data_IF_011796263633
#
_entry.id   IF_011796263633
#
_cell.length_a   1.000
_cell.length_b   1.000
_cell.length_c   1.000
_cell.angle_alpha   90.00
_cell.angle_beta   90.00
_cell.angle_gamma   90.00
#
_symmetry.space_group_name_H-M   'P 1'
#
loop_
_entity.id
_entity.type
_entity.pdbx_description
1 polymer ?
#
# COMPACT_ATOMS: atom_id res chain seq x y z
N UNK A 1 23.69 -22.23 12.87
CA UNK A 1 23.01 -21.74 11.90
C UNK A 1 21.82 -20.77 12.60
N UNK A 2 22.68 -19.31 12.28
CA UNK A 2 22.30 -17.90 12.78
C UNK A 2 20.43 -17.73 11.80
N UNK A 3 19.56 -18.20 12.06
CA UNK A 3 18.61 -17.68 11.62
C UNK A 3 18.38 -16.23 12.17
N UNK A 4 18.78 -15.49 10.99
CA UNK A 4 17.98 -14.12 10.61
C UNK A 4 16.49 -13.84 11.05
N UNK A 5 16.07 -13.91 12.49
CA UNK A 5 14.42 -13.76 12.55
C UNK A 5 14.51 -11.87 12.46
N UNK A 6 13.82 -11.41 11.53
CA UNK A 6 12.90 -10.54 11.01
C UNK A 6 12.86 -9.99 12.75
N UNK A 7 13.51 -8.71 12.68
CA UNK A 7 13.52 -7.90 14.41
C UNK A 7 11.54 -8.34 14.38
N UNK A 8 11.33 -8.55 15.79
CA UNK A 8 10.25 -8.98 16.46
C UNK A 8 9.98 -7.83 17.39
N UNK A 9 8.77 -6.97 17.06
CA UNK A 9 8.56 -5.87 17.80
C UNK A 9 7.26 -6.44 19.23
N UNK A 10 7.69 -6.08 20.42
CA UNK A 10 6.67 -6.48 21.41
C UNK A 10 5.46 -4.96 21.51
N UNK A 11 6.05 -4.42 20.88
CA UNK A 11 5.15 -2.82 20.76
C UNK A 11 5.10 -2.01 19.83
N UNK A 12 3.08 -1.52 19.49
CA UNK A 12 3.97 -0.63 18.01
C UNK A 12 4.20 0.68 18.18
N UNK A 13 5.11 1.44 18.01
CA UNK A 13 5.67 2.53 17.87
C UNK A 13 6.41 2.76 19.62
N UNK A 14 6.65 1.70 20.43
CA UNK A 14 6.95 1.64 21.72
C UNK A 14 5.71 1.54 23.12
N UNK A 15 4.49 1.92 22.62
CA UNK A 15 4.07 2.64 23.70
C UNK A 15 2.40 1.89 23.73
N UNK A 16 1.86 1.30 22.06
CA UNK A 16 0.40 0.99 21.85
C UNK A 16 0.58 -0.92 21.40
N UNK A 17 -0.18 -1.63 21.65
CA UNK A 17 -0.82 -3.13 21.55
C UNK A 17 -0.35 -3.23 20.71
N UNK A 18 -0.10 -4.13 19.69
CA UNK A 18 0.54 -4.65 18.58
C UNK A 18 -1.00 -4.51 17.85
N UNK A 19 -2.07 -4.97 18.59
CA UNK A 19 -3.42 -5.38 18.15
C UNK A 19 -3.57 -3.94 17.67
N UNK A 20 -3.78 -2.96 18.57
CA UNK A 20 -4.57 -1.69 18.47
C UNK A 20 -3.60 -0.96 17.50
N UNK A 21 -1.72 -1.09 16.98
CA UNK A 21 -1.25 -0.54 15.80
C UNK A 21 -1.32 -1.54 14.56
N UNK A 22 -1.68 -2.31 14.29
CA UNK A 22 -2.24 -2.91 13.17
C UNK A 22 -3.48 -2.42 12.51
N UNK A 23 -4.89 -2.24 13.87
CA UNK A 23 -5.84 -1.75 13.25
C UNK A 23 -5.81 -0.42 12.75
N UNK A 24 -4.85 0.64 13.50
CA UNK A 24 -4.56 1.94 13.10
C UNK A 24 -4.03 2.17 12.25
N UNK A 25 -2.77 1.19 11.97
CA UNK A 25 -2.17 1.48 11.04
C UNK A 25 -3.39 1.08 9.76
N UNK A 26 -3.73 0.07 9.42
CA UNK A 26 -4.55 -0.30 8.38
C UNK A 26 -5.81 0.59 8.07
N UNK A 27 -6.37 1.14 8.68
CA UNK A 27 -7.43 2.69 8.87
C UNK A 27 -6.58 3.50 8.16
N UNK A 28 -5.64 3.63 8.97
CA UNK A 28 -4.52 5.24 8.45
C UNK A 28 -4.49 4.83 6.94
N UNK A 29 -3.77 3.92 6.38
CA UNK A 29 -3.59 3.49 5.57
C UNK A 29 -4.79 3.34 4.36
N UNK A 30 -6.19 2.78 4.64
CA UNK A 30 -7.45 2.37 4.11
C UNK A 30 -7.69 4.16 3.73
N UNK A 31 -7.34 5.17 4.77
CA UNK A 31 -7.69 7.02 4.83
C UNK A 31 -7.21 7.23 3.37
N UNK A 32 -5.35 7.07 3.73
CA UNK A 32 -4.90 7.55 2.72
C UNK A 32 -5.22 7.30 1.39
N UNK A 33 -5.46 5.80 1.21
CA UNK A 33 -5.57 5.10 -0.17
C UNK A 33 -7.12 5.55 -0.55
N UNK A 34 -8.29 5.63 0.35
CA UNK A 34 -9.08 6.76 -0.50
C UNK A 34 -9.14 7.86 -0.93
N UNK A 35 -8.17 8.41 0.00
CA UNK A 35 -8.16 10.46 -0.29
C UNK A 35 -7.51 10.24 -1.57
N UNK A 36 -6.09 9.36 -1.44
CA UNK A 36 -5.67 9.49 -3.09
C UNK A 36 -6.59 9.26 -4.42
N UNK A 37 -7.43 7.84 -4.07
CA UNK A 37 -8.33 7.74 -4.99
C UNK A 37 -9.32 9.02 -5.52
N UNK A 38 -9.32 9.82 -4.43
CA UNK A 38 -10.53 10.73 -4.92
C UNK A 38 -9.62 11.73 -6.03
N UNK A 39 -8.48 12.28 -5.35
CA UNK A 39 -7.42 12.94 -5.60
C UNK A 39 -7.15 12.95 -7.33
N UNK A 40 -7.37 11.33 -7.59
CA UNK A 40 -6.70 10.58 -8.95
C UNK A 40 -8.14 10.88 -9.63
N UNK A 41 -9.57 10.34 -9.12
CA UNK A 41 -10.55 10.76 -9.79
C UNK A 41 -10.90 12.29 -10.35
N UNK A 42 -10.36 13.38 -9.66
CA UNK A 42 -10.35 14.96 -10.07
C UNK A 42 -9.28 15.13 -11.17
N UNK A 43 -8.13 14.53 -11.28
CA UNK A 43 -7.34 14.43 -12.45
C UNK A 43 -8.13 13.65 -13.24
N UNK A 44 -8.95 12.43 -13.25
CA UNK A 44 -9.23 11.61 -14.51
C UNK A 44 -10.47 12.59 -14.97
N UNK A 45 -11.59 13.44 -14.20
CA UNK A 45 -11.99 14.27 -14.39
C UNK A 45 -11.22 15.23 -15.61
N UNK A 46 -10.21 15.86 -15.36
CA UNK A 46 -9.87 17.56 -15.93
C UNK A 46 -9.19 16.85 -16.85
N UNK A 47 -8.55 15.56 -16.95
CA UNK A 47 -7.80 14.85 -18.23
C UNK A 47 -9.01 14.65 -19.24
N UNK A 48 -10.19 13.91 -18.88
CA UNK A 48 -10.91 13.67 -19.73
C UNK A 48 -11.62 15.46 -20.63
N UNK A 49 -12.01 16.29 -19.70
CA UNK A 49 -12.25 17.54 -19.99
C UNK A 49 -11.61 18.15 -20.86
N UNK A 50 -9.96 18.18 -20.96
CA UNK A 50 -8.95 18.53 -21.70
C UNK A 50 -9.14 17.79 -22.84
N UNK A 51 -9.03 16.13 -22.80
CA UNK A 51 -9.14 15.57 -24.16
C UNK A 51 -10.51 15.51 -24.76
N UNK A 52 -11.47 16.43 -24.28
CA UNK A 52 -12.19 16.49 -25.19
C UNK A 52 -12.15 17.66 -25.87
N UNK A 53 -11.21 18.77 -25.15
CA UNK A 53 -11.11 20.51 -25.54
C UNK A 53 -10.15 20.08 -26.91
N UNK A 54 -9.33 19.20 -27.18
CA UNK A 54 -8.46 19.39 -27.77
C UNK A 54 -8.45 18.09 -28.82
N UNK A 55 -10.09 17.88 -29.05
CA UNK A 55 -10.15 16.58 -30.12
C UNK A 55 -10.03 17.11 -31.46
N UNK A 56 -9.65 18.83 -31.82
CA UNK A 56 -9.43 18.79 -32.82
C UNK A 56 -8.05 18.84 -33.74
N UNK A 57 -7.08 18.41 -32.43
CA UNK A 57 -5.58 18.01 -33.07
C UNK A 57 -4.92 16.61 -32.38
N UNK A 58 -3.99 16.67 -33.50
CA UNK A 58 -3.61 15.34 -33.99
C UNK A 58 -2.73 14.38 -32.92
N UNK A 59 -2.98 14.86 -31.93
CA UNK A 59 -2.25 14.63 -30.28
C UNK A 59 -3.06 13.39 -28.87
N UNK A 60 -4.59 13.20 -30.20
CA UNK A 60 -5.53 12.22 -29.30
C UNK A 60 -4.98 10.89 -29.07
N UNK A 61 -4.01 9.99 -29.27
CA UNK A 61 -4.12 8.89 -29.02
C UNK A 61 -3.20 8.84 -27.46
N UNK A 62 -1.81 9.80 -27.53
CA UNK A 62 -1.92 9.91 -25.95
C UNK A 62 -2.56 10.36 -24.82
N UNK A 63 -3.33 11.11 -24.88
CA UNK A 63 -4.28 11.40 -24.25
C UNK A 63 -5.02 10.65 -23.50
N UNK A 64 -5.58 9.92 -24.63
CA UNK A 64 -6.22 8.02 -24.02
C UNK A 64 -5.73 7.10 -23.38
N UNK A 65 -4.64 7.15 -23.86
CA UNK A 65 -3.65 6.21 -22.89
C UNK A 65 -3.43 7.21 -21.48
N UNK A 66 -3.09 8.15 -20.88
CA UNK A 66 -3.23 8.75 -20.02
C UNK A 66 -4.22 8.41 -18.83
N UNK A 67 -5.39 8.45 -19.35
CA UNK A 67 -6.94 8.49 -19.05
C UNK A 67 -7.01 7.03 -18.73
N UNK A 68 -6.69 6.09 -19.36
CA UNK A 68 -6.85 4.43 -18.78
C UNK A 68 -6.55 3.96 -18.35
N UNK A 69 -5.10 4.48 -17.90
CA UNK A 69 -4.12 4.19 -16.91
C UNK A 69 -4.65 4.81 -15.67
N UNK A 70 -4.66 5.95 -15.55
CA UNK A 70 -5.36 6.91 -14.52
C UNK A 70 -6.41 6.26 -13.93
N UNK A 71 -7.48 5.59 -14.97
CA UNK A 71 -8.72 4.74 -13.88
C UNK A 71 -8.66 3.50 -13.87
N UNK A 72 -7.42 2.88 -14.25
CA UNK A 72 -7.48 1.45 -13.60
C UNK A 72 -6.58 1.45 -12.79
N UNK A 73 -5.98 3.02 -11.96
CA UNK A 73 -5.13 2.80 -11.36
C UNK A 73 -6.81 3.35 -10.18
N UNK A 74 -7.44 4.31 -10.38
CA UNK A 74 -8.44 4.34 -9.45
C UNK A 74 -9.20 2.71 -9.31
N UNK A 75 -9.25 2.31 -9.78
CA UNK A 75 -9.78 0.66 -9.75
C UNK A 75 -9.03 0.06 -8.62
N UNK A 76 -8.19 -0.08 -9.07
CA UNK A 76 -6.99 -0.65 -8.01
C UNK A 76 -7.19 -0.44 -6.52
N UNK A 77 -6.67 1.27 -6.54
CA UNK A 77 -6.91 1.72 -5.39
C UNK A 77 -8.31 1.19 -4.44
N UNK A 78 -9.21 1.01 -5.05
CA UNK A 78 -10.28 0.61 -4.79
C UNK A 78 -10.37 -0.47 -4.40
N UNK A 79 -9.96 -1.76 -5.13
CA UNK A 79 -9.52 -3.09 -4.96
C UNK A 79 -8.71 -3.18 -3.27
N UNK A 80 -7.49 -2.27 -3.45
CA UNK A 80 -6.60 -2.07 -2.07
C UNK A 80 -7.41 -1.39 -0.77
N UNK A 81 -8.19 -0.91 -0.90
CA UNK A 81 -8.92 -0.11 0.16
C UNK A 81 -10.09 -1.73 0.59
N UNK A 82 -10.86 -2.03 -0.12
CA UNK A 82 -11.42 -3.30 0.50
C UNK A 82 -10.40 -4.03 0.92
N UNK A 83 -9.59 -4.57 0.38
CA UNK A 83 -7.98 -5.40 1.11
C UNK A 83 -7.97 -5.03 2.21
N UNK A 84 -7.43 -4.00 2.63
CA UNK A 84 -7.34 -2.85 3.73
C UNK A 84 -8.37 -3.36 5.12
N UNK A 85 -9.36 -2.85 4.59
CA UNK A 85 -10.97 -3.54 5.39
C UNK A 85 -10.89 -4.80 5.85
N UNK A 86 -10.28 -5.80 4.97
CA UNK A 86 -10.82 -7.33 5.30
C UNK A 86 -9.70 -7.73 6.06
N UNK A 87 -8.63 -6.68 5.83
CA UNK A 87 -7.31 -6.96 6.48
C UNK A 87 -7.75 -6.24 8.17
N UNK A 88 -8.38 -5.20 8.44
CA UNK A 88 -8.59 -4.66 9.76
C UNK A 88 -9.73 -5.17 10.33
N UNK A 89 -10.59 -6.28 9.57
CA UNK A 89 -11.87 -7.09 10.14
C UNK A 89 -10.81 -8.45 10.69
N UNK A 90 -10.02 -8.83 9.91
CA UNK A 90 -9.32 -9.85 10.02
C UNK A 90 -8.20 -9.63 11.36
N UNK A 91 -7.80 -9.09 11.65
CA UNK A 91 -7.19 -8.72 12.55
C UNK A 91 -8.26 -8.33 13.96
N UNK A 92 -9.23 -7.45 13.87
CA UNK A 92 -10.10 -7.53 14.68
C UNK A 92 -10.34 -9.13 15.13
N UNK A 93 -11.14 -9.45 14.24
CA UNK A 93 -11.75 -11.27 14.49
C UNK A 93 -10.56 -12.28 14.65
N UNK A 94 -8.84 -11.82 14.92
CA UNK A 94 -7.93 -12.67 15.21
C UNK A 94 -7.58 -13.98 14.04
N UNK A 95 -8.17 -13.83 12.85
CA UNK A 95 -8.20 -14.62 11.52
C UNK A 95 -6.61 -14.54 11.08
N UNK A 96 -5.52 -15.49 11.97
CA UNK A 96 -4.57 -15.53 11.84
C UNK A 96 -4.14 -16.30 10.27
N UNK A 97 -5.40 -16.79 9.72
CA UNK A 97 -5.16 -17.54 7.90
C UNK A 97 -5.18 -16.66 7.54
N UNK A 98 -6.20 -15.27 7.53
CA UNK A 98 -6.11 -14.32 6.78
C UNK A 98 -4.71 -13.43 6.68
N UNK A 99 -4.67 -12.87 7.74
CA UNK A 99 -3.61 -12.21 8.31
C UNK A 99 -2.18 -12.62 7.47
N UNK A 100 -2.17 -13.52 7.32
CA UNK A 100 -0.90 -14.48 7.28
C UNK A 100 -0.96 -14.55 5.36
N UNK A 101 -2.19 -14.60 4.92
CA UNK A 101 -2.25 -14.66 3.05
C UNK A 101 -2.28 -12.92 2.91
N UNK A 102 -2.51 -12.00 3.86
CA UNK A 102 -2.23 -10.62 3.92
C UNK A 102 -0.66 -10.48 3.49
N UNK A 103 -0.20 -10.49 4.58
CA UNK A 103 1.47 -10.34 4.49
C UNK A 103 2.22 -11.11 3.85
N UNK A 104 1.92 -12.53 3.36
CA UNK A 104 2.83 -12.47 2.07
C UNK A 104 2.23 -12.06 0.78
N UNK A 105 1.50 -11.37 0.49
CA UNK A 105 1.07 -10.72 -0.82
C UNK A 105 1.03 -9.41 -0.57
N UNK A 106 1.74 -8.87 0.68
CA UNK A 106 2.31 -7.68 0.63
C UNK A 106 3.50 -7.55 0.81
N UNK A 107 4.44 -8.87 1.03
CA UNK A 107 5.70 -8.87 1.06
C UNK A 107 6.26 -8.65 -0.66
N UNK A 108 5.37 -9.89 -1.26
CA UNK A 108 5.41 -10.06 -2.98
C UNK A 108 5.16 -8.55 -3.57
N UNK A 109 4.30 -7.50 -3.31
CA UNK A 109 4.24 -6.18 -3.52
C UNK A 109 5.30 -5.43 -3.35
N UNK A 110 6.13 -5.41 -2.26
CA UNK A 110 6.88 -4.44 -2.00
C UNK A 110 8.00 -4.84 -2.66
N UNK A 111 8.73 -6.18 -2.57
CA UNK A 111 9.24 -6.26 -3.53
C UNK A 111 9.08 -6.19 -5.15
N UNK A 112 8.04 -6.92 -6.22
CA UNK A 112 7.76 -6.04 -6.91
C UNK A 112 8.26 -4.31 -7.44
N UNK A 113 7.36 -3.64 -6.25
CA UNK A 113 7.44 -1.98 -6.27
C UNK A 113 8.99 -2.27 -6.38
N UNK A 114 10.13 -2.40 -5.04
CA UNK A 114 11.65 -2.20 -5.17
C UNK A 114 12.11 -2.03 -6.55
N UNK A 115 11.76 -3.67 -7.39
CA UNK A 115 11.81 -3.75 -8.91
C UNK A 115 12.22 -2.68 -9.26
N UNK A 116 10.73 -2.00 -9.53
CA UNK A 116 10.14 -0.69 -10.33
C UNK A 116 11.01 0.31 -9.68
N UNK A 117 10.74 0.82 -8.94
CA UNK A 117 11.97 1.99 -8.36
C UNK A 117 13.53 1.55 -8.56
N UNK A 118 13.95 0.80 -8.67
CA UNK A 118 15.29 0.88 -9.33
C UNK A 118 15.48 0.81 -10.57
N UNK A 119 14.59 0.86 -11.37
CA UNK A 119 14.56 1.01 -12.90
C UNK A 119 14.14 2.36 -12.76
N UNK A 120 13.27 3.20 -12.07
CA UNK A 120 12.78 4.52 -12.38
C UNK A 120 14.19 5.25 -11.61
N UNK A 121 14.73 4.77 -10.80
CA UNK A 121 15.78 5.86 -9.60
C UNK A 121 16.51 6.49 -10.22
N UNK A 122 16.95 5.88 -11.81
CA UNK A 122 18.21 6.73 -12.08
C UNK A 122 18.02 7.98 -13.20
N UNK A 123 16.41 8.01 -13.63
CA UNK A 123 15.08 9.12 -14.12
C UNK A 123 14.31 9.98 -13.25
N UNK A 124 14.46 9.84 -11.76
CA UNK A 124 13.34 11.02 -11.20
C UNK A 124 14.70 11.54 -10.32
N UNK A 125 13.74 13.19 -10.19
CA UNK A 125 14.15 14.02 -9.31
C UNK A 125 14.72 13.07 -7.51
N UNK A 126 15.53 14.08 -6.88
CA UNK A 126 16.06 13.84 -5.88
C UNK A 126 14.99 13.90 -4.62
N UNK A 127 14.12 14.69 -4.77
CA UNK A 127 12.64 14.74 -4.05
C UNK A 127 12.12 13.69 -4.04
N UNK A 128 11.52 13.65 -5.54
CA UNK A 128 10.97 12.01 -5.85
C UNK A 128 11.65 10.81 -5.07
N UNK A 129 12.74 10.67 -5.07
CA UNK A 129 13.45 9.54 -4.49
C UNK A 129 13.42 9.43 -3.26
N UNK A 130 13.53 10.78 -2.30
CA UNK A 130 13.28 10.65 -1.13
C UNK A 130 12.23 9.95 -0.57
N UNK A 131 10.98 10.63 -1.34
CA UNK A 131 9.67 10.40 -0.79
C UNK A 131 9.16 8.97 -1.17
N UNK A 132 10.27 8.45 -2.05
CA UNK A 132 10.04 6.62 -2.50
C UNK A 132 10.70 6.10 -1.13
N UNK A 133 11.58 6.39 -0.81
CA UNK A 133 12.57 5.81 0.28
C UNK A 133 11.81 5.89 1.54
N UNK A 134 11.13 7.06 1.76
CA UNK A 134 10.56 6.74 3.29
C UNK A 134 8.99 6.04 2.91
N UNK A 135 8.19 6.64 1.73
CA UNK A 135 7.14 5.19 1.51
C UNK A 135 7.59 3.89 1.55
N UNK A 136 8.61 3.38 1.11
CA UNK A 136 9.11 2.14 1.14
C UNK A 136 9.38 1.67 2.39
N UNK A 137 9.91 2.60 3.03
CA UNK A 137 10.46 2.06 4.84
C UNK A 137 9.25 2.40 5.51
N UNK A 138 8.23 3.03 5.32
CA UNK A 138 6.56 3.08 5.68
C UNK A 138 5.91 1.55 5.66
N UNK A 139 6.47 1.39 4.24
CA UNK A 139 5.38 -0.09 3.70
C UNK A 139 6.61 -1.20 4.41
N UNK A 140 7.48 -1.44 4.58
CA UNK A 140 8.65 -2.27 5.27
C UNK A 140 8.17 -2.46 6.80
N UNK A 141 8.03 -1.14 7.39
CA UNK A 141 7.62 -1.01 8.92
C UNK A 141 6.33 -1.50 9.35
N UNK A 142 5.37 -1.63 8.17
CA UNK A 142 4.09 -1.88 8.31
C UNK A 142 4.05 -3.79 8.17
N UNK A 143 4.86 -4.66 7.38
CA UNK A 143 4.75 -5.39 7.27
C UNK A 143 5.45 -6.12 8.43
N UNK A 144 6.98 -5.91 8.67
CA UNK A 144 7.15 -6.29 10.57
C UNK A 144 6.27 -6.23 11.56
N UNK A 145 5.49 -5.07 11.62
CA UNK A 145 4.04 -4.98 12.52
C UNK A 145 3.49 -5.83 12.40
N UNK A 146 2.86 -6.44 11.33
CA UNK A 146 1.91 -7.38 10.79
C UNK A 146 2.32 -8.72 10.97
N UNK A 147 3.82 -8.86 10.85
CA UNK A 147 4.05 -10.30 11.47
C UNK A 147 4.52 -10.25 12.74
N UNK A 148 5.28 -9.29 13.65
CA UNK A 148 4.90 -9.13 14.42
C UNK A 148 3.66 -9.28 15.95
N UNK A 149 2.48 -9.40 15.07
CA UNK A 149 0.97 -9.27 15.64
C UNK A 149 1.27 -10.58 15.57
N UNK A 150 1.21 -11.64 14.31
CA UNK A 150 0.93 -13.03 13.76
C UNK A 150 1.72 -13.62 14.70
N UNK A 151 3.13 -13.08 14.92
CA UNK A 151 4.14 -14.08 15.94
C UNK A 151 3.22 -13.87 17.85
N UNK A 152 2.92 -12.71 17.94
CA UNK A 152 2.09 -12.27 19.43
C UNK A 152 0.95 -13.52 19.10
N UNK A 153 0.13 -13.43 18.38
CA UNK A 153 -1.36 -14.38 18.26
C UNK A 153 -0.82 -15.99 18.37
N UNK A 154 0.54 -16.04 17.80
CA UNK A 154 0.63 -17.67 17.82
C UNK A 154 1.51 -17.78 18.95
N UNK A 155 2.06 -17.02 20.23
CA UNK A 155 2.38 -17.19 21.00
C UNK A 155 1.60 -17.04 22.20
N UNK A 156 0.50 -16.12 22.20
CA UNK A 156 -0.71 -15.89 23.57
C UNK A 156 -1.45 -17.25 23.02
N UNK A 157 -2.23 -17.99 21.98
CA UNK A 157 -2.23 -19.05 21.05
C UNK A 157 -2.27 -19.96 20.85
N UNK A 158 -2.55 -21.55 22.29
CA UNK A 158 -3.00 -22.39 21.59
C UNK A 158 -2.66 -23.46 20.46
N UNK A 159 -1.32 -23.61 20.34
CA UNK A 159 -0.93 -25.02 19.55
C UNK A 159 -0.68 -25.88 20.26
#
# INVERSE_FOLDING_TARGET
MARMELPVLDKFCFIFDLKTGCIAMGIINSILTFTLAIILITFAVDIKEEAQLRRDDVDTPMSSVVYTIVVLIVVLLFVKFVLDLVFVYAVYKEKCGIIKKYCIFWIVFLVLFIIGFLKSLFHMDAGHVIAQILFLAENFYYIVVIRSYLISINEDGVL
#
